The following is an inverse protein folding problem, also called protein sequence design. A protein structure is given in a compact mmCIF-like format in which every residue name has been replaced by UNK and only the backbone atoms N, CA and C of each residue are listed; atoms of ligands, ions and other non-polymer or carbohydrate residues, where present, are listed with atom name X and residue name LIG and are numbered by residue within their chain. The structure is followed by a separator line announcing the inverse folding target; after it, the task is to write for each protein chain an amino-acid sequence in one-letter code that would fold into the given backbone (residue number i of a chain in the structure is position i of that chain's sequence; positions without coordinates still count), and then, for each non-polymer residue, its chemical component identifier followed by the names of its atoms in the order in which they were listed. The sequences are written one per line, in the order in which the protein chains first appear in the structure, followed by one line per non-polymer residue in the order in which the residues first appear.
data_IF_096079257469
#
_entry.id   IF_096079257469
#
_cell.length_a   1.000
_cell.length_b   1.000
_cell.length_c   1.000
_cell.angle_alpha   90.00
_cell.angle_beta   90.00
_cell.angle_gamma   90.00
#
_symmetry.space_group_name_H-M   'P 1'
#
loop_
_entity.id
_entity.type
_entity.pdbx_description
1 polymer ?
#
# COMPACT_ATOMS: atom_id res chain seq x y z
N UNK A 1 -29.40 21.59 6.09
CA UNK A 1 -29.66 19.95 5.93
C UNK A 1 -28.74 19.11 6.29
N UNK A 2 -28.07 19.55 4.76
CA UNK A 2 -26.68 18.92 4.42
C UNK A 2 -25.59 18.35 5.05
N UNK A 3 -25.11 20.18 5.47
CA UNK A 3 -24.07 20.24 6.60
C UNK A 3 -24.25 19.66 7.77
N UNK A 4 -25.50 19.38 8.80
CA UNK A 4 -25.72 18.42 9.77
C UNK A 4 -26.07 17.29 9.57
N UNK A 5 -26.42 16.68 8.40
CA UNK A 5 -25.90 15.14 7.96
C UNK A 5 -24.22 15.05 8.20
N UNK A 6 -23.49 15.57 7.30
CA UNK A 6 -22.45 15.38 7.13
C UNK A 6 -21.15 15.66 8.69
N UNK A 7 -22.17 16.40 9.27
CA UNK A 7 -21.91 16.39 10.93
C UNK A 7 -21.71 14.98 11.26
N UNK A 8 -22.86 14.38 11.31
CA UNK A 8 -23.07 13.27 12.28
C UNK A 8 -22.42 12.07 11.36
N UNK A 9 -21.53 12.24 10.52
CA UNK A 9 -20.70 11.08 10.27
C UNK A 9 -21.64 10.46 9.04
N UNK A 10 -22.72 10.90 8.32
CA UNK A 10 -23.51 10.01 7.59
C UNK A 10 -22.98 10.87 6.06
N UNK A 11 -23.89 9.96 5.05
CA UNK A 11 -23.54 11.15 3.56
C UNK A 11 -25.12 11.37 3.38
N UNK A 12 -24.64 12.77 2.72
CA UNK A 12 -25.29 13.50 1.98
C UNK A 12 -24.90 13.24 0.41
N UNK A 13 -26.40 12.79 -0.09
CA UNK A 13 -26.01 13.34 -1.61
C UNK A 13 -27.00 13.91 -2.26
N UNK A 14 -26.48 15.34 -2.43
CA UNK A 14 -26.44 16.40 -3.36
C UNK A 14 -25.65 16.21 -4.73
N UNK A 15 -27.13 16.75 -6.16
CA UNK A 15 -26.90 16.96 -6.98
C UNK A 15 -26.01 17.91 -7.97
N UNK A 16 -25.39 17.36 -8.88
CA UNK A 16 -24.16 18.66 -9.18
C UNK A 16 -24.88 20.08 -9.35
N UNK A 17 -24.41 20.92 -8.96
CA UNK A 17 -24.58 22.87 -9.18
C UNK A 17 -25.99 23.00 -7.68
N UNK A 18 -26.00 22.37 -6.91
CA UNK A 18 -26.99 22.19 -5.58
C UNK A 18 -25.87 22.64 -4.40
N UNK A 19 -24.49 23.09 -5.05
CA UNK A 19 -23.58 24.01 -3.58
C UNK A 19 -23.21 22.83 -2.74
N UNK A 20 -22.45 21.68 -2.97
CA UNK A 20 -22.18 20.82 -2.24
C UNK A 20 -20.98 21.26 -1.11
N UNK A 21 -19.87 21.95 -2.21
CA UNK A 21 -19.17 22.80 -1.82
C UNK A 21 -18.67 23.96 -0.70
N UNK A 22 -20.26 24.91 -0.64
CA UNK A 22 -20.73 25.26 0.41
C UNK A 22 -21.03 24.85 1.43
N UNK A 23 -22.17 23.96 1.34
CA UNK A 23 -22.75 23.25 2.10
C UNK A 23 -21.51 22.08 3.32
N UNK A 24 -20.17 21.56 2.20
CA UNK A 24 -19.56 21.17 3.26
C UNK A 24 -18.41 22.63 3.99
N UNK A 25 -18.60 23.32 4.01
CA UNK A 25 -17.92 24.30 4.32
C UNK A 25 -18.47 24.65 6.28
N UNK A 26 -19.73 24.04 6.57
CA UNK A 26 -20.37 24.26 8.02
C UNK A 26 -19.95 23.29 8.36
N UNK A 27 -20.17 21.57 8.18
CA UNK A 27 -19.25 20.97 9.33
C UNK A 27 -17.57 20.72 9.35
N UNK A 28 -17.59 21.54 8.31
CA UNK A 28 -15.50 22.01 8.23
C UNK A 28 -15.62 22.57 9.40
N UNK A 29 -15.74 24.02 9.47
CA UNK A 29 -15.98 24.96 9.96
C UNK A 29 -16.36 24.85 11.52
N UNK A 30 -17.54 23.89 12.02
CA UNK A 30 -17.64 23.41 13.37
C UNK A 30 -17.10 22.65 13.98
N UNK A 31 -16.50 21.41 13.20
CA UNK A 31 -15.47 20.71 13.78
C UNK A 31 -13.91 20.93 13.49
N UNK A 32 -13.68 21.86 13.14
CA UNK A 32 -12.11 22.61 13.30
C UNK A 32 -12.34 23.78 14.33
N UNK A 33 -13.13 23.98 14.68
CA UNK A 33 -13.19 24.72 16.10
C UNK A 33 -12.54 24.02 17.64
N UNK A 34 -12.41 22.31 17.28
CA UNK A 34 -11.48 21.82 18.11
C UNK A 34 -10.15 22.06 18.38
N UNK A 35 -9.80 22.61 17.29
CA UNK A 35 -8.15 22.42 16.95
C UNK A 35 -7.34 21.47 16.78
N UNK A 36 -8.14 20.56 16.22
CA UNK A 36 -7.52 19.00 15.88
C UNK A 36 -7.61 18.80 14.58
N UNK A 37 -7.75 19.86 13.89
CA UNK A 37 -8.06 19.71 12.41
C UNK A 37 -8.85 19.39 11.33
N UNK A 38 -9.24 19.60 10.46
CA UNK A 38 -10.05 18.44 9.38
C UNK A 38 -10.16 18.77 8.23
N UNK A 39 -9.83 17.47 7.82
CA UNK A 39 -9.49 16.96 6.28
C UNK A 39 -10.54 17.37 5.34
N UNK A 40 -10.30 17.83 4.10
CA UNK A 40 -11.18 17.55 2.87
C UNK A 40 -10.85 16.89 1.88
N UNK A 41 -11.24 16.34 1.60
CA UNK A 41 -10.63 15.10 0.17
C UNK A 41 -11.32 14.95 -0.63
N UNK A 42 -10.32 15.53 -1.98
CA UNK A 42 -10.96 15.63 -3.32
C UNK A 42 -10.59 14.85 -4.23
N UNK A 43 -10.71 14.57 -5.64
CA UNK A 43 -10.66 13.52 -6.70
C UNK A 43 -9.24 14.09 -7.34
N UNK A 44 -8.88 15.14 -7.23
CA UNK A 44 -7.56 15.74 -7.59
C UNK A 44 -7.28 17.25 -7.45
N UNK A 45 -5.55 17.41 -7.76
CA UNK A 45 -5.31 18.31 -7.05
C UNK A 45 -5.44 19.76 -7.66
N UNK A 46 -6.08 19.96 -8.79
CA UNK A 46 -6.99 21.25 -9.20
C UNK A 46 -7.72 21.40 -8.13
N UNK A 47 -8.81 20.67 -8.33
CA UNK A 47 -10.30 20.90 -7.40
C UNK A 47 -9.72 21.42 -5.53
N UNK A 48 -8.67 20.50 -5.29
CA UNK A 48 -7.95 20.64 -4.04
C UNK A 48 -7.32 22.52 -4.17
N UNK A 49 -6.53 22.41 -5.03
CA UNK A 49 -5.93 23.99 -5.02
C UNK A 49 -7.38 25.04 -5.01
N UNK A 50 -8.19 24.67 -5.92
CA UNK A 50 -9.18 25.39 -6.51
C UNK A 50 -9.89 25.55 -4.93
N UNK A 51 -10.66 24.92 -4.42
CA UNK A 51 -11.53 24.41 -3.54
C UNK A 51 -10.32 25.57 -2.32
N UNK A 52 -9.62 25.01 -1.70
CA UNK A 52 -8.45 25.78 -0.99
C UNK A 52 -8.09 27.16 -0.90
N UNK A 53 -8.22 27.84 -2.13
CA UNK A 53 -8.20 28.68 -2.31
C UNK A 53 -9.65 29.71 -2.18
N UNK A 54 -10.65 29.47 -2.74
CA UNK A 54 -11.69 30.33 -3.25
C UNK A 54 -13.12 29.45 -2.02
N UNK A 55 -13.24 28.85 -1.54
CA UNK A 55 -13.43 28.53 0.01
C UNK A 55 -12.83 28.66 0.85
N UNK A 56 -11.89 28.67 1.00
CA UNK A 56 -10.58 28.78 2.13
C UNK A 56 -10.62 30.13 2.12
N UNK A 57 -11.21 31.29 1.21
CA UNK A 57 -11.58 33.01 1.90
C UNK A 57 -12.10 32.63 2.78
N UNK A 58 -13.49 31.81 2.99
CA UNK A 58 -14.72 32.00 4.35
C UNK A 58 -13.86 31.84 5.59
N UNK A 59 -13.43 30.46 5.56
CA UNK A 59 -12.63 30.13 6.59
C UNK A 59 -11.32 31.06 7.43
N UNK A 60 -10.91 31.86 6.20
CA UNK A 60 -10.03 32.77 6.94
C UNK A 60 -10.88 33.73 7.32
N UNK A 61 -11.60 34.42 6.48
CA UNK A 61 -12.72 35.34 7.26
C UNK A 61 -12.97 35.39 8.54
N UNK A 62 -13.73 33.59 8.81
CA UNK A 62 -13.63 33.65 10.09
C UNK A 62 -12.50 33.02 10.90
N UNK A 63 -11.23 33.34 10.57
CA UNK A 63 -10.44 33.58 11.60
C UNK A 63 -9.81 32.12 11.86
N UNK A 64 -9.85 31.01 10.53
CA UNK A 64 -8.77 29.93 10.66
C UNK A 64 -7.81 29.79 9.40
N UNK A 65 -7.17 28.61 9.83
CA UNK A 65 -6.07 28.52 8.95
C UNK A 65 -6.45 27.55 7.40
N UNK A 66 -5.90 27.63 6.46
CA UNK A 66 -6.26 26.76 4.91
C UNK A 66 -5.03 26.08 4.81
N UNK A 67 -5.01 24.85 4.71
CA UNK A 67 -4.05 24.33 4.05
C UNK A 67 -4.18 23.48 2.60
N UNK A 68 -3.54 23.55 1.70
CA UNK A 68 -3.98 22.42 0.70
C UNK A 68 -2.31 21.62 0.39
N UNK A 69 -2.80 20.47 0.00
CA UNK A 69 -1.79 19.38 -0.19
C UNK A 69 -1.72 18.80 -1.52
N UNK A 70 -0.59 19.01 -2.46
CA UNK A 70 -0.62 18.56 -3.45
C UNK A 70 0.56 18.04 -4.00
N UNK A 71 0.89 17.29 -4.96
CA UNK A 71 2.39 16.54 -5.27
C UNK A 71 3.76 16.97 -5.11
N UNK A 72 3.65 18.25 -5.48
CA UNK A 72 5.01 19.05 -5.57
C UNK A 72 5.28 20.10 -4.50
N UNK A 73 4.88 19.57 -2.81
CA UNK A 73 5.08 20.04 -1.96
C UNK A 73 6.13 19.26 -1.21
N UNK A 74 7.29 20.58 -0.64
CA UNK A 74 8.62 19.46 0.65
C UNK A 74 7.35 18.87 1.93
N UNK A 75 8.16 18.15 2.67
CA UNK A 75 7.97 17.87 3.73
C UNK A 75 7.87 18.84 4.91
N UNK A 76 8.81 20.08 4.94
CA UNK A 76 7.72 21.14 5.42
C UNK A 76 6.60 21.59 5.03
N UNK A 77 6.29 21.89 4.22
CA UNK A 77 5.19 22.50 3.73
C UNK A 77 4.20 21.85 3.62
N UNK A 78 4.21 20.47 3.56
CA UNK A 78 3.20 19.08 4.06
C UNK A 78 2.82 19.49 5.39
N UNK A 79 3.80 19.52 5.95
CA UNK A 79 3.43 19.81 7.76
C UNK A 79 3.14 21.09 8.11
N UNK A 80 3.56 22.04 7.40
CA UNK A 80 2.50 23.29 7.81
C UNK A 80 1.59 23.06 7.27
N UNK A 81 0.98 22.68 6.38
CA UNK A 81 -0.05 22.32 5.26
C UNK A 81 -1.32 21.36 6.40
N UNK A 82 -0.55 20.29 7.07
CA UNK A 82 -1.33 19.90 7.52
C UNK A 82 -1.63 20.01 9.02
N UNK A 83 -0.81 21.12 9.41
CA UNK A 83 -0.88 22.07 10.86
C UNK A 83 -2.15 22.82 10.91
N UNK A 84 -2.64 23.48 9.45
CA UNK A 84 -3.83 24.28 9.50
C UNK A 84 -5.12 23.69 9.94
N UNK A 85 -5.68 24.22 10.70
CA UNK A 85 -7.72 24.00 10.84
C UNK A 85 -8.19 23.67 9.76
N UNK A 86 -7.98 23.76 8.53
CA UNK A 86 -8.77 22.88 7.49
C UNK A 86 -7.74 22.40 6.56
N UNK A 87 -7.43 21.26 5.97
CA UNK A 87 -6.42 20.85 4.65
C UNK A 87 -7.07 20.12 4.04
N UNK A 88 -6.98 20.92 2.13
CA UNK A 88 -7.71 20.12 1.33
C UNK A 88 -6.50 19.09 1.02
N UNK A 89 -6.91 18.17 0.41
CA UNK A 89 -6.10 17.51 -0.69
C UNK A 89 -6.41 16.36 -1.27
N UNK A 90 -6.17 15.46 -2.35
CA UNK A 90 -6.48 14.13 -2.78
C UNK A 90 -6.37 12.76 -2.00
N UNK A 91 -7.38 11.99 -2.10
CA UNK A 91 -7.04 10.55 -1.05
C UNK A 91 -5.52 9.98 -0.88
N UNK A 92 -5.59 10.26 -2.70
CA UNK A 92 -3.97 9.39 -3.12
C UNK A 92 -2.81 10.78 -2.12
N UNK A 93 -2.66 11.94 -2.24
CA UNK A 93 -1.71 12.16 -1.74
C UNK A 93 -1.68 12.36 0.10
N UNK A 94 -3.00 12.24 0.39
CA UNK A 94 -3.22 12.11 2.15
C UNK A 94 -2.38 10.13 2.41
N UNK A 95 -3.19 9.85 1.56
CA UNK A 95 -3.05 7.93 1.63
C UNK A 95 -1.35 8.25 1.41
N UNK A 96 -0.45 8.26 0.33
CA UNK A 96 0.62 8.39 0.52
C UNK A 96 1.44 8.55 1.78
N UNK A 97 0.89 10.17 1.95
CA UNK A 97 1.86 10.61 3.47
C UNK A 97 1.31 9.90 4.66
N UNK A 98 0.29 9.17 4.80
CA UNK A 98 0.09 8.23 5.89
C UNK A 98 0.56 7.57 5.57
N UNK A 99 1.22 7.05 4.63
CA UNK A 99 2.14 5.38 4.41
C UNK A 99 3.41 6.34 4.99
N UNK A 100 3.78 7.15 3.89
CA UNK A 100 5.02 7.78 4.42
C UNK A 100 5.33 7.75 6.28
N UNK A 101 4.23 8.25 6.86
CA UNK A 101 4.48 8.49 8.46
C UNK A 101 4.86 6.93 8.79
N UNK A 102 3.90 6.33 8.44
CA UNK A 102 4.59 4.73 9.11
C UNK A 102 5.11 4.24 8.80
N UNK A 103 6.27 4.95 7.84
CA UNK A 103 7.77 4.08 8.32
C UNK A 103 8.52 4.90 8.45
N UNK A 104 8.14 6.36 9.23
CA UNK A 104 9.38 7.05 10.29
C UNK A 104 9.85 6.26 11.59
N UNK A 105 10.92 6.86 12.00
CA UNK A 105 11.57 6.16 13.04
C UNK A 105 11.24 7.00 14.30
N UNK A 106 10.81 8.45 14.17
CA UNK A 106 10.96 9.21 14.94
C UNK A 106 9.41 10.34 14.95
N UNK A 107 8.68 10.14 15.55
CA UNK A 107 7.51 11.00 15.15
C UNK A 107 7.63 12.38 14.90
N UNK A 108 8.74 12.98 15.10
CA UNK A 108 8.93 14.27 14.86
C UNK A 108 8.77 14.62 13.41
N UNK A 109 9.50 13.41 12.38
CA UNK A 109 9.65 13.90 11.25
C UNK A 109 8.16 13.39 10.29
N UNK A 110 7.00 12.64 11.16
CA UNK A 110 5.83 12.60 10.46
C UNK A 110 5.14 14.44 10.58
N UNK A 111 4.88 13.69 8.85
CA UNK A 111 3.94 15.48 8.28
C UNK A 111 2.35 15.54 8.88
N UNK A 112 2.12 14.22 9.05
CA UNK A 112 0.25 14.48 9.72
C UNK A 112 0.27 14.29 11.23
N UNK A 113 -0.76 15.23 11.62
CA UNK A 113 -0.97 15.17 13.17
C UNK A 113 -2.13 14.37 13.70
N UNK A 114 -2.80 13.98 13.04
CA UNK A 114 -3.89 13.21 13.43
C UNK A 114 -5.01 12.70 12.53
N UNK A 115 -6.24 11.98 12.59
CA UNK A 115 -7.33 12.05 11.88
C UNK A 115 -8.25 12.52 12.90
N UNK A 116 -8.69 13.60 12.86
CA UNK A 116 -10.43 13.97 13.78
C UNK A 116 -11.56 13.97 13.07
N UNK A 117 -11.74 14.30 11.50
CA UNK A 117 -12.91 14.62 10.98
C UNK A 117 -12.23 14.48 9.73
N UNK A 118 -13.11 13.88 8.83
CA UNK A 118 -12.79 14.47 7.10
C UNK A 118 -13.87 14.31 6.41
N UNK A 119 -14.22 15.19 5.72
CA UNK A 119 -15.31 15.41 4.57
C UNK A 119 -14.69 14.80 3.27
N UNK A 120 -15.27 13.52 2.74
CA UNK A 120 -14.67 13.14 1.58
C UNK A 120 -15.83 13.40 0.22
N UNK A 121 -15.08 14.05 -0.29
CA UNK A 121 -16.07 14.65 -2.14
C UNK A 121 -16.19 13.60 -3.39
N UNK A 122 -17.22 13.73 -3.56
CA UNK A 122 -17.14 12.37 -5.12
C UNK A 122 -17.01 10.91 -4.23
N UNK A 123 -17.47 10.66 -3.37
CA UNK A 123 -17.02 9.41 -2.40
C UNK A 123 -17.26 8.22 -3.29
N UNK A 124 -18.15 8.31 -4.19
CA UNK A 124 -18.57 7.04 -4.93
C UNK A 124 -17.22 6.88 -5.86
N UNK A 125 -16.33 8.10 -6.35
CA UNK A 125 -15.42 7.51 -7.33
C UNK A 125 -14.61 7.38 -6.27
N UNK A 126 -13.84 8.12 -4.82
CA UNK A 126 -12.90 7.81 -3.97
C UNK A 126 -13.38 6.03 -3.40
N UNK A 127 -14.36 5.45 -3.14
CA UNK A 127 -14.40 4.66 -2.37
C UNK A 127 -15.43 3.31 -2.69
N UNK A 128 -15.46 3.76 -3.97
CA UNK A 128 -16.27 2.54 -4.76
C UNK A 128 -15.17 1.98 -5.92
N UNK A 129 -15.33 3.23 -7.13
CA UNK A 129 -14.36 2.98 -8.29
C UNK A 129 -12.97 2.66 -8.02
N UNK A 130 -12.27 3.57 -7.03
CA UNK A 130 -11.26 3.53 -7.13
C UNK A 130 -10.39 2.58 -5.67
N UNK A 131 -11.66 2.09 -4.93
CA UNK A 131 -11.55 1.42 -3.80
C UNK A 131 -10.17 -0.06 -3.97
N UNK A 132 -10.40 -0.70 -4.83
CA UNK A 132 -9.20 -1.75 -5.32
C UNK A 132 -7.89 -1.40 -5.62
N UNK A 133 -7.82 0.41 -5.80
CA UNK A 133 -5.97 0.16 -5.99
C UNK A 133 -5.40 0.63 -4.81
N UNK A 134 -4.36 -0.13 -4.63
CA UNK A 134 -3.92 0.00 -3.89
C UNK A 134 -2.73 0.72 -4.07
N UNK A 135 -1.91 1.69 -2.37
CA UNK A 135 -1.41 2.78 -2.62
C UNK A 135 0.14 1.97 -2.11
N UNK A 136 1.07 2.33 -3.42
CA UNK A 136 1.99 1.19 -3.21
C UNK A 136 3.66 2.44 -2.86
N UNK A 137 4.03 2.33 -2.01
CA UNK A 137 5.28 3.50 -1.80
C UNK A 137 6.40 1.74 -2.37
N UNK A 138 7.19 2.41 -3.26
CA UNK A 138 8.61 1.48 -3.78
C UNK A 138 9.52 2.53 -3.66
N UNK A 139 11.00 1.61 -3.77
CA UNK A 139 12.36 2.26 -3.39
C UNK A 139 13.40 1.53 -3.83
N UNK A 140 14.25 1.69 -4.28
CA UNK A 140 15.71 1.24 -4.31
C UNK A 140 15.86 0.98 -3.16
N UNK A 141 15.67 -0.30 -2.93
CA UNK A 141 16.07 -0.89 -1.36
C UNK A 141 17.67 -0.27 -1.17
N UNK A 142 18.33 -0.27 0.04
CA UNK A 142 19.49 -0.32 0.02
C UNK A 142 20.40 -1.72 0.09
N UNK A 143 21.20 -1.44 -1.00
CA UNK A 143 21.99 -2.35 -1.67
C UNK A 143 22.20 -3.76 -0.96
N UNK A 144 21.11 -4.59 -1.37
CA UNK A 144 21.96 -5.86 -1.00
C UNK A 144 21.48 -6.88 -2.52
N UNK A 145 22.39 -6.23 -3.37
CA UNK A 145 23.05 -6.85 -4.70
C UNK A 145 23.43 -7.84 -4.24
N UNK A 146 23.73 -8.63 -3.50
CA UNK A 146 24.71 -9.49 -3.09
C UNK A 146 24.16 -10.82 -2.63
N UNK A 147 22.75 -10.48 -2.05
CA UNK A 147 21.89 -11.13 -1.14
C UNK A 147 20.89 -11.58 -2.40
N UNK A 148 20.33 -10.96 -3.18
CA UNK A 148 19.69 -11.72 -4.66
C UNK A 148 20.54 -12.19 -5.79
N UNK A 149 21.65 -11.69 -5.81
CA UNK A 149 22.31 -12.57 -7.05
C UNK A 149 22.65 -14.14 -5.86
N UNK A 150 22.80 -14.10 -4.77
CA UNK A 150 23.16 -15.15 -4.04
C UNK A 150 21.84 -16.46 -4.14
N UNK A 151 21.07 -15.68 -3.80
CA UNK A 151 19.21 -16.05 -3.89
C UNK A 151 18.96 -16.72 -4.87
N UNK A 152 19.21 -15.82 -6.02
CA UNK A 152 19.22 -16.22 -7.51
C UNK A 152 20.12 -17.37 -7.84
N UNK A 153 21.38 -17.43 -7.84
CA UNK A 153 22.02 -18.90 -7.88
C UNK A 153 21.44 -19.93 -7.03
N UNK A 154 21.16 -19.91 -5.92
CA UNK A 154 20.63 -20.82 -5.05
C UNK A 154 19.28 -21.25 -5.39
N UNK A 155 18.28 -20.45 -5.89
CA UNK A 155 17.00 -20.98 -6.85
C UNK A 155 17.09 -21.91 -7.69
N UNK A 156 18.00 -21.33 -8.89
CA UNK A 156 18.65 -21.92 -10.16
C UNK A 156 18.73 -23.66 -9.54
N UNK A 157 19.36 -24.19 -8.35
CA UNK A 157 19.83 -25.34 -7.98
C UNK A 157 18.13 -26.10 -7.59
N UNK A 158 17.14 -25.79 -7.70
CA UNK A 158 16.27 -26.16 -6.66
C UNK A 158 15.06 -27.01 -7.58
N UNK A 159 15.09 -27.87 -7.42
CA UNK A 159 13.95 -28.94 -8.11
C UNK A 159 12.42 -28.52 -7.82
N UNK A 160 11.86 -28.19 -8.97
CA UNK A 160 9.97 -28.32 -8.90
C UNK A 160 9.45 -30.02 -8.31
N UNK A 161 8.63 -29.79 -7.22
CA UNK A 161 7.86 -30.73 -6.96
C UNK A 161 6.66 -30.54 -7.40
N UNK A 162 5.45 -31.72 -7.43
CA UNK A 162 4.22 -31.31 -7.66
C UNK A 162 3.27 -31.45 -5.69
N UNK A 163 2.21 -30.48 -6.11
CA UNK A 163 1.30 -30.87 -4.60
C UNK A 163 0.54 -32.06 -5.08
N UNK A 164 0.20 -32.81 -3.91
CA UNK A 164 -0.74 -34.03 -4.34
C UNK A 164 -2.12 -33.03 -4.48
N UNK A 165 -2.78 -33.74 -5.23
CA UNK A 165 -4.45 -33.31 -5.67
C UNK A 165 -5.33 -33.94 -4.34
N UNK A 166 -5.69 -33.31 -3.25
CA UNK A 166 -6.77 -34.23 -2.23
C UNK A 166 -7.49 -34.88 -3.05
N UNK A 167 -8.26 -34.83 -4.20
CA UNK A 167 -9.37 -35.52 -4.14
C UNK A 167 -8.88 -37.02 -5.03
N UNK A 168 -7.74 -37.07 -5.09
CA UNK A 168 -7.21 -38.32 -5.72
C UNK A 168 -6.36 -39.27 -4.19
N UNK A 169 -6.52 -39.08 -3.53
CA UNK A 169 -6.23 -39.77 -2.33
C UNK A 169 -6.77 -39.36 -0.73
N UNK A 170 -7.66 -39.27 -1.07
CA UNK A 170 -8.83 -39.28 -0.26
C UNK A 170 -8.93 -40.80 0.65
N UNK A 171 -8.86 -41.81 -0.09
CA UNK A 171 -9.29 -43.23 -0.20
C UNK A 171 -8.00 -43.80 0.70
N UNK A 172 -6.62 -43.28 0.02
CA UNK A 172 -5.57 -43.82 0.37
C UNK A 172 -4.18 -42.62 0.47
N UNK A 173 -4.44 -42.13 1.76
CA UNK A 173 -3.57 -41.13 2.46
C UNK A 173 -1.90 -41.54 1.83
N UNK A 174 -1.55 -40.52 0.93
CA UNK A 174 0.25 -40.81 1.25
C UNK A 174 1.22 -40.52 2.46
N UNK A 175 1.88 -41.27 2.85
CA UNK A 175 2.71 -41.20 3.82
C UNK A 175 4.02 -40.35 3.57
N UNK A 176 4.38 -39.82 4.41
CA UNK A 176 5.07 -38.26 4.90
C UNK A 176 5.99 -38.55 3.61
N UNK A 177 6.74 -39.50 4.06
CA UNK A 177 7.89 -39.86 2.84
C UNK A 177 7.62 -39.75 1.60
N UNK A 178 6.22 -40.29 0.87
CA UNK A 178 6.08 -40.11 -0.17
C UNK A 178 5.37 -38.36 -0.91
N UNK A 179 5.11 -38.03 0.51
CA UNK A 179 4.49 -36.84 -0.07
C UNK A 179 6.14 -35.98 0.04
N UNK A 180 6.71 -35.90 0.90
CA UNK A 180 8.17 -35.22 0.65
C UNK A 180 8.98 -35.19 -0.65
N UNK A 181 8.93 -36.88 -0.90
CA UNK A 181 9.30 -37.44 -2.11
C UNK A 181 8.72 -36.38 -3.49
N UNK A 182 7.33 -36.16 -3.23
CA UNK A 182 6.78 -35.73 -4.41
C UNK A 182 7.01 -34.28 -4.46
N UNK A 183 6.91 -33.08 -3.21
CA UNK A 183 6.82 -31.96 -3.25
C UNK A 183 8.33 -31.42 -3.76
N UNK A 184 9.72 -32.34 -3.66
CA UNK A 184 10.50 -32.09 -3.94
C UNK A 184 11.15 -30.42 -2.76
N UNK A 185 12.28 -29.62 -4.00
CA UNK A 185 12.61 -27.93 -3.35
C UNK A 185 11.08 -27.38 -3.20
N UNK A 186 10.82 -27.35 -4.09
CA UNK A 186 9.52 -26.27 -3.90
C UNK A 186 7.76 -26.95 -4.52
N UNK A 187 7.11 -26.15 -4.14
CA UNK A 187 5.72 -26.15 -4.80
C UNK A 187 4.67 -24.90 -4.77
N UNK A 188 4.14 -25.38 -6.29
CA UNK A 188 3.72 -23.92 -7.22
C UNK A 188 2.01 -24.67 -6.93
N UNK A 189 1.32 -23.56 -6.13
CA UNK A 189 0.16 -23.44 -5.98
C UNK A 189 -0.44 -22.60 -7.57
N UNK A 190 -0.84 -22.80 -8.70
CA UNK A 190 -1.41 -22.44 -9.82
C UNK A 190 -2.68 -21.36 -9.63
N UNK A 191 -3.42 -21.77 -8.65
CA UNK A 191 -4.91 -21.14 -8.09
C UNK A 191 -4.55 -19.90 -7.38
N UNK A 192 -3.64 -20.09 -6.28
CA UNK A 192 -2.96 -18.87 -5.62
C UNK A 192 -2.17 -18.18 -5.76
N UNK A 193 -1.63 -18.78 -7.18
CA UNK A 193 -0.46 -17.74 -7.93
C UNK A 193 1.04 -17.33 -6.57
N UNK A 194 1.04 -18.73 -5.66
CA UNK A 194 1.98 -18.92 -4.92
C UNK A 194 3.32 -19.92 -5.81
N UNK A 195 4.58 -19.83 -4.34
CA UNK A 195 5.52 -20.81 -4.39
C UNK A 195 5.93 -20.98 -3.23
N UNK A 196 6.06 -21.77 -2.87
CA UNK A 196 6.79 -22.13 -1.29
C UNK A 196 7.60 -23.15 -1.68
N UNK A 197 8.85 -22.82 -0.76
CA UNK A 197 9.66 -24.24 -0.05
C UNK A 197 8.78 -25.25 0.62
N UNK A 198 9.45 -26.50 0.28
CA UNK A 198 9.31 -27.66 1.27
C UNK A 198 10.07 -27.46 1.50
N UNK A 199 10.47 -28.63 2.81
CA UNK A 199 11.17 -29.08 3.80
C UNK A 199 12.63 -29.31 3.35
N UNK A 200 12.37 -29.90 2.33
CA UNK A 200 13.90 -30.27 1.33
C UNK A 200 14.51 -29.02 1.27
N UNK A 201 13.52 -28.24 0.45
CA UNK A 201 13.84 -26.95 0.29
C UNK A 201 14.50 -26.22 1.01
N UNK A 202 13.91 -26.15 2.10
CA UNK A 202 14.47 -24.99 3.56
C UNK A 202 15.65 -26.01 3.97
N UNK A 203 15.69 -27.03 4.39
CA UNK A 203 17.25 -28.03 4.50
C UNK A 203 18.22 -27.57 3.47
N UNK A 204 17.58 -27.54 1.95
CA UNK A 204 18.80 -27.16 0.91
C UNK A 204 19.60 -25.71 1.14
N UNK A 205 18.38 -24.94 1.65
CA UNK A 205 18.87 -23.39 1.80
C UNK A 205 19.37 -23.22 3.24
N UNK A 206 19.06 -23.74 4.38
CA UNK A 206 20.05 -23.92 5.75
C UNK A 206 21.05 -24.31 5.09
N UNK A 207 21.58 -25.23 4.34
CA UNK A 207 23.31 -25.53 3.93
C UNK A 207 23.60 -24.88 3.36
N UNK A 208 23.25 -24.21 1.85
CA UNK A 208 23.60 -23.29 1.10
C UNK A 208 24.21 -22.32 1.36
N UNK A 209 23.72 -21.03 2.47
CA UNK A 209 23.90 -20.01 3.34
C UNK A 209 24.67 -20.23 4.60
N UNK A 210 24.16 -22.00 5.24
CA UNK A 210 25.05 -22.12 6.27
C UNK A 210 24.69 -21.21 7.80
N UNK A 211 23.21 -20.98 7.47
CA UNK A 211 21.86 -20.58 8.92
C UNK A 211 21.63 -22.24 9.45
N UNK A 212 21.77 -22.35 10.47
CA UNK A 212 21.11 -23.60 12.01
C UNK A 212 19.24 -23.37 11.54
N UNK A 213 18.80 -22.29 11.18
CA UNK A 213 17.56 -22.34 10.69
C UNK A 213 16.97 -21.28 10.22
N UNK A 214 16.53 -21.47 8.78
CA UNK A 214 15.52 -20.55 7.95
C UNK A 214 14.94 -19.58 8.57
N UNK A 215 13.81 -20.07 9.39
CA UNK A 215 12.89 -19.29 9.87
C UNK A 215 12.91 -18.44 11.07
N UNK A 216 14.30 -18.43 11.75
CA UNK A 216 14.61 -17.38 12.87
C UNK A 216 14.51 -15.87 12.41
N UNK A 217 14.68 -15.21 13.15
CA UNK A 217 14.18 -13.54 12.83
C UNK A 217 15.07 -12.65 12.80
N UNK A 218 16.20 -13.28 13.07
CA UNK A 218 17.90 -13.18 12.46
C UNK A 218 17.72 -13.39 10.85
N UNK A 219 16.99 -13.98 10.14
CA UNK A 219 17.44 -15.00 9.05
C UNK A 219 16.15 -13.92 7.91
N UNK A 220 14.96 -13.76 8.19
CA UNK A 220 13.57 -12.77 7.70
C UNK A 220 13.92 -12.00 6.69
N UNK A 221 15.25 -11.52 6.37
CA UNK A 221 16.14 -11.26 5.18
C UNK A 221 16.31 -11.86 4.14
N UNK A 222 17.54 -12.91 4.45
CA UNK A 222 17.96 -13.90 4.03
C UNK A 222 16.45 -14.72 3.55
N UNK A 223 15.53 -15.09 3.86
CA UNK A 223 13.99 -15.75 3.32
C UNK A 223 13.38 -14.87 2.65
N UNK A 224 13.12 -14.03 2.49
CA UNK A 224 12.82 -12.81 2.09
C UNK A 224 13.65 -12.93 0.10
N UNK A 225 14.87 -12.60 0.32
CA UNK A 225 15.12 -12.33 -0.63
C UNK A 225 15.24 -14.11 -1.88
N UNK A 226 15.28 -15.24 -0.69
CA UNK A 226 15.17 -16.95 -1.13
C UNK A 226 13.83 -16.60 -2.33
N UNK A 227 12.30 -16.59 -0.80
CA UNK A 227 11.00 -16.27 -1.56
C UNK A 227 10.97 -15.44 -2.89
N UNK A 228 11.82 -14.06 -2.49
CA UNK A 228 11.69 -13.29 -4.03
C UNK A 228 12.07 -13.81 -4.97
N UNK A 229 13.05 -14.00 -4.97
CA UNK A 229 14.10 -15.28 -6.64
C UNK A 229 13.14 -16.40 -6.61
N UNK A 230 12.76 -17.34 -5.92
CA UNK A 230 11.93 -18.31 -6.39
C UNK A 230 10.27 -18.00 -6.72
N UNK A 231 9.67 -17.00 -6.70
CA UNK A 231 8.73 -16.32 -7.13
C UNK A 231 9.12 -15.92 -8.63
N UNK A 232 10.22 -14.90 -8.64
CA UNK A 232 10.75 -14.58 -10.04
C UNK A 232 10.90 -15.91 -10.84
N UNK A 233 11.55 -17.07 -10.69
CA UNK A 233 11.82 -18.34 -11.66
C UNK A 233 10.62 -18.90 -11.63
N UNK A 234 9.63 -19.65 -10.65
CA UNK A 234 8.21 -19.96 -10.66
C UNK A 234 7.31 -19.44 -11.05
N UNK A 235 6.99 -18.56 -10.96
CA UNK A 235 6.11 -17.69 -11.26
C UNK A 235 5.89 -16.28 -12.55
N UNK A 236 6.86 -15.64 -12.32
CA UNK A 236 6.95 -14.46 -13.64
C UNK A 236 7.52 -15.11 -15.08
N UNK A 237 6.78 -14.82 -15.95
CA UNK A 237 6.83 -15.23 -17.14
C UNK A 237 6.98 -13.72 -18.24
N UNK A 238 8.44 -13.65 -18.55
CA UNK A 238 8.66 -12.56 -20.02
C UNK A 238 7.76 -12.60 -20.89
N UNK A 239 7.14 -11.68 -21.40
CA UNK A 239 5.87 -11.09 -22.00
C UNK A 239 4.88 -11.40 -21.60
N UNK A 240 4.74 -11.69 -20.74
CA UNK A 240 3.44 -11.74 -19.77
C UNK A 240 2.72 -10.99 -18.43
N UNK A 241 4.21 -11.41 -17.68
CA UNK A 241 4.15 -11.06 -16.37
C UNK A 241 4.82 -9.46 -16.14
N UNK A 242 6.11 -9.59 -17.05
CA UNK A 242 7.02 -8.60 -17.18
C UNK A 242 7.65 -8.42 -18.36
N UNK A 243 7.89 -7.28 -18.67
CA UNK A 243 8.75 -6.72 -20.57
C UNK A 243 10.02 -6.26 -20.37
N UNK A 244 10.85 -6.45 -21.19
CA UNK A 244 12.44 -6.07 -20.83
C UNK A 244 12.14 -4.52 -21.89
N UNK A 245 12.14 -3.15 -21.70
CA UNK A 245 12.61 -2.54 -22.45
C UNK A 245 13.73 -1.19 -21.51
N UNK A 246 15.15 -1.02 -22.32
CA UNK A 246 16.35 -0.29 -22.71
C UNK A 246 16.70 -0.76 -21.40
N UNK A 247 17.20 -2.27 -21.51
CA UNK A 247 17.84 -3.07 -20.17
C UNK A 247 16.95 -2.79 -18.84
N UNK A 248 15.46 -2.43 -18.79
CA UNK A 248 15.54 -2.39 -17.40
C UNK A 248 13.68 -3.27 -17.73
N UNK A 249 13.27 -3.91 -16.26
CA UNK A 249 12.31 -4.68 -15.93
C UNK A 249 11.17 -4.03 -16.02
N UNK A 250 10.07 -4.16 -16.96
CA UNK A 250 8.92 -3.48 -16.38
C UNK A 250 7.80 -4.26 -16.19
N UNK A 251 7.22 -4.33 -14.64
CA UNK A 251 6.29 -5.19 -14.20
C UNK A 251 5.23 -4.84 -15.48
N UNK A 252 4.42 -5.82 -15.71
CA UNK A 252 2.75 -5.75 -16.35
C UNK A 252 1.86 -5.87 -15.44
N UNK A 253 0.98 -4.82 -15.12
CA UNK A 253 -0.13 -4.96 -14.19
C UNK A 253 -1.33 -5.61 -15.37
#
# INVERSE_FOLDING_TARGET
LGGIVLHQGRIAEMKTGEGKTLTATMPAYLNALSGEGVHVVTVNDYLAKFQGEDVGRIFRFLGMTVGVITHDLTQEERKAAYACDVTYGTNNEMGFDYLRDNMVIYKKNMVQRGHHFAIVDEVDSILIDEARTPLIISGAGDKSTDLYEKADRFVCTLQKGEEPEEDRWADNPLSDEELAAMRKDYVIDEKKKTCNLSEAGVRKAERWFGVENLSDVANNELLHHINAALRAHALMKRDVDYVVQNDEVVIVD
#
